data_IF_033329913817
#
_entry.id   IF_033329913817
#
_cell.length_a   1.000
_cell.length_b   1.000
_cell.length_c   1.000
_cell.angle_alpha   90.00
_cell.angle_beta   90.00
_cell.angle_gamma   90.00
#
_symmetry.space_group_name_H-M   'P 1'
#
loop_
_entity.id
_entity.type
_entity.pdbx_description
1 polymer ?
#
# COMPACT_ATOMS: atom_id res chain seq x y z
N UNK A 1 -15.69 -31.56 29.99
CA UNK A 1 -15.32 -30.66 28.72
C UNK A 1 -14.27 -30.43 28.07
N UNK A 2 -13.04 -30.14 29.49
CA UNK A 2 -11.28 -30.82 29.35
C UNK A 2 -11.34 -31.76 28.59
N UNK A 3 -12.21 -32.89 28.85
CA UNK A 3 -12.99 -34.22 28.36
C UNK A 3 -13.02 -34.12 26.78
N UNK A 4 -13.27 -33.04 25.81
CA UNK A 4 -13.65 -32.83 24.82
C UNK A 4 -12.76 -32.40 24.28
N UNK A 5 -11.57 -31.55 24.91
CA UNK A 5 -10.28 -31.19 24.31
C UNK A 5 -9.47 -32.12 24.37
N UNK A 6 -9.49 -32.80 25.50
CA UNK A 6 -8.64 -34.32 25.52
C UNK A 6 -8.78 -35.29 24.61
N UNK A 7 -9.96 -35.24 23.98
CA UNK A 7 -10.85 -36.27 22.90
C UNK A 7 -10.48 -35.90 21.55
N UNK A 8 -10.20 -34.20 21.32
CA UNK A 8 -9.28 -33.98 20.15
C UNK A 8 -8.43 -33.80 20.12
N UNK A 9 -7.42 -34.09 21.37
CA UNK A 9 -6.20 -34.15 21.03
C UNK A 9 -5.52 -35.00 20.52
N UNK A 10 -6.34 -36.48 21.60
CA UNK A 10 -6.25 -37.76 21.40
C UNK A 10 -6.71 -38.38 19.57
N UNK A 11 -7.46 -37.64 18.76
CA UNK A 11 -8.08 -37.52 17.64
C UNK A 11 -7.17 -36.90 16.86
N UNK A 12 -6.26 -35.83 17.06
CA UNK A 12 -5.01 -35.27 16.46
C UNK A 12 -3.84 -36.31 16.45
N UNK A 13 -3.63 -36.53 17.38
CA UNK A 13 -2.40 -37.45 17.95
C UNK A 13 -2.40 -38.88 16.48
N UNK A 14 -4.13 -39.37 16.65
CA UNK A 14 -4.40 -40.45 15.80
C UNK A 14 -4.12 -39.95 14.06
N UNK A 15 -4.85 -38.83 13.61
CA UNK A 15 -4.82 -38.05 12.51
C UNK A 15 -3.41 -38.23 12.01
N UNK A 16 -2.53 -37.18 12.92
CA UNK A 16 -1.03 -37.33 12.35
C UNK A 16 -0.54 -38.60 12.01
N UNK A 17 -0.34 -39.90 13.04
CA UNK A 17 0.09 -41.26 12.05
C UNK A 17 -1.05 -41.92 11.34
N UNK A 18 -1.57 -41.00 11.15
CA UNK A 18 -2.48 -41.73 9.47
C UNK A 18 -2.44 -41.29 8.32
N UNK A 19 -1.77 -39.60 9.16
CA UNK A 19 -1.46 -38.93 7.47
C UNK A 19 -0.01 -39.47 7.24
N UNK A 20 0.62 -39.92 7.83
CA UNK A 20 1.98 -39.95 7.95
C UNK A 20 1.77 -41.55 6.86
N UNK A 21 1.30 -42.74 7.14
CA UNK A 21 0.98 -43.54 6.77
C UNK A 21 0.37 -43.71 5.13
N UNK A 22 -0.49 -42.53 4.37
CA UNK A 22 -1.09 -41.68 3.50
C UNK A 22 0.19 -41.42 2.75
N UNK A 23 0.87 -40.28 3.61
CA UNK A 23 2.09 -40.11 2.35
C UNK A 23 2.65 -41.27 1.98
N UNK A 24 3.34 -42.22 2.66
CA UNK A 24 4.05 -43.00 2.41
C UNK A 24 3.36 -44.24 1.22
N UNK A 25 2.25 -44.21 1.39
CA UNK A 25 1.40 -45.26 0.54
C UNK A 25 1.25 -44.31 -0.66
N UNK A 26 1.06 -43.11 -1.11
CA UNK A 26 1.20 -42.33 -2.21
C UNK A 26 -0.38 -41.83 -2.48
N UNK A 27 -1.33 -41.96 -1.07
CA UNK A 27 -1.99 -41.62 -1.07
C UNK A 27 -2.57 -40.31 -1.29
N UNK A 28 -2.38 -39.42 -0.17
CA UNK A 28 -1.96 -38.09 -0.32
C UNK A 28 -0.21 -37.48 -0.24
N UNK A 29 -0.30 -36.19 -0.79
CA UNK A 29 1.11 -35.65 -0.23
C UNK A 29 1.24 -34.84 0.52
N UNK A 30 2.11 -33.70 0.75
CA UNK A 30 2.45 -33.02 2.16
C UNK A 30 1.57 -31.52 2.26
N UNK A 31 1.59 -31.46 0.66
CA UNK A 31 0.44 -30.20 0.80
C UNK A 31 -0.87 -30.53 0.98
N UNK A 32 -1.35 -31.59 0.65
CA UNK A 32 -2.94 -31.98 0.96
C UNK A 32 -2.79 -32.41 2.70
N UNK A 33 -1.96 -33.39 3.31
CA UNK A 33 -1.78 -33.42 4.80
C UNK A 33 -1.56 -32.26 5.37
N UNK A 34 -0.95 -31.05 5.20
CA UNK A 34 -0.43 -29.62 6.08
C UNK A 34 -1.80 -29.08 5.97
N UNK A 35 -2.81 -28.87 4.76
CA UNK A 35 -3.70 -28.33 4.55
C UNK A 35 -4.96 -28.62 5.77
N UNK A 36 -5.20 -30.40 5.69
CA UNK A 36 -5.52 -31.47 7.06
C UNK A 36 -5.16 -30.88 8.29
N UNK A 37 -4.01 -31.15 8.62
CA UNK A 37 -3.15 -31.14 9.71
C UNK A 37 -4.07 -29.75 10.57
N UNK A 38 -3.87 -28.40 9.60
CA UNK A 38 -4.16 -26.82 9.77
C UNK A 38 -5.64 -27.13 10.25
N UNK A 39 -6.68 -27.93 9.48
CA UNK A 39 -8.21 -27.32 9.83
C UNK A 39 -8.30 -28.04 11.57
N UNK A 40 -7.54 -29.07 11.50
CA UNK A 40 -7.83 -30.11 12.88
C UNK A 40 -7.53 -28.90 14.22
N UNK A 41 -5.94 -28.69 13.99
CA UNK A 41 -5.49 -27.76 14.73
C UNK A 41 -6.58 -26.27 14.77
N UNK A 42 -6.99 -25.65 14.06
CA UNK A 42 -7.69 -24.67 14.26
C UNK A 42 -8.97 -25.45 14.72
N UNK A 43 -10.04 -26.50 14.76
CA UNK A 43 -10.73 -26.62 15.05
C UNK A 43 -10.17 -26.67 17.01
N UNK A 44 -9.33 -27.63 17.48
CA UNK A 44 -8.94 -27.42 18.66
C UNK A 44 -8.89 -26.32 19.70
N UNK A 45 -7.99 -25.18 18.65
CA UNK A 45 -8.01 -23.76 19.09
C UNK A 45 -9.03 -23.06 19.32
N UNK A 46 -10.39 -23.32 18.38
CA UNK A 46 -11.83 -22.96 18.89
C UNK A 46 -11.88 -23.28 19.79
N UNK A 47 -12.26 -24.65 20.30
CA UNK A 47 -12.61 -25.40 21.45
C UNK A 47 -11.71 -24.78 22.83
N UNK A 48 -10.59 -24.88 22.75
CA UNK A 48 -9.56 -24.15 24.07
C UNK A 48 -9.96 -22.38 24.18
N UNK A 49 -10.11 -21.86 23.15
CA UNK A 49 -10.27 -20.32 23.47
C UNK A 49 -11.74 -20.24 24.01
N UNK A 50 -12.78 -20.94 23.83
CA UNK A 50 -14.24 -20.88 24.14
C UNK A 50 -13.89 -21.34 26.05
N UNK A 51 -13.38 -22.84 26.29
CA UNK A 51 -13.19 -23.12 27.38
C UNK A 51 -12.67 -21.73 28.01
N UNK A 52 -11.49 -21.45 27.80
CA UNK A 52 -10.45 -20.37 28.63
C UNK A 52 -11.84 -18.92 28.46
N UNK A 53 -13.00 -19.07 27.92
CA UNK A 53 -13.76 -17.62 28.03
C UNK A 53 -14.75 -18.48 29.26
N UNK A 54 -15.30 -19.28 28.98
CA UNK A 54 -16.08 -19.97 30.21
C UNK A 54 -15.33 -20.19 31.02
N UNK A 55 -14.35 -20.41 31.33
CA UNK A 55 -13.40 -20.76 32.64
C UNK A 55 -13.50 -19.52 33.69
N UNK A 56 -12.79 -18.44 32.82
CA UNK A 56 -12.49 -17.02 33.07
C UNK A 56 -14.05 -16.16 33.51
N UNK A 57 -14.99 -16.61 32.88
CA UNK A 57 -16.65 -16.58 33.17
C UNK A 57 -16.97 -16.89 34.65
N UNK A 58 -16.54 -18.25 34.62
CA UNK A 58 -17.08 -18.90 36.10
C UNK A 58 -15.68 -18.73 37.22
N UNK A 59 -14.62 -18.46 37.14
CA UNK A 59 -14.37 -17.81 38.32
C UNK A 59 -14.68 -16.37 38.85
N UNK A 60 -14.78 -15.78 37.72
CA UNK A 60 -15.41 -14.01 38.55
C UNK A 60 -16.48 -14.28 38.86
N UNK A 61 -17.76 -15.23 38.31
CA UNK A 61 -19.15 -15.51 38.81
C UNK A 61 -18.92 -16.24 39.94
N UNK A 62 -17.36 -16.66 40.87
CA UNK A 62 -17.84 -17.72 41.81
C UNK A 62 -16.85 -16.62 43.33
N UNK A 63 -16.00 -15.69 42.49
CA UNK A 63 -15.37 -14.82 43.67
C UNK A 63 -16.16 -14.19 44.38
N UNK A 64 -15.91 -14.31 45.59
CA UNK A 64 -15.92 -13.89 46.95
C UNK A 64 -16.04 -11.92 46.77
N UNK A 65 -15.45 -11.72 46.13
CA UNK A 65 -15.15 -9.98 46.37
C UNK A 65 -16.22 -9.52 44.83
N UNK A 66 -16.18 -10.19 44.00
CA UNK A 66 -17.24 -10.29 42.92
C UNK A 66 -18.77 -10.14 43.45
N UNK A 67 -19.48 -10.95 44.07
CA UNK A 67 -20.53 -11.37 44.76
C UNK A 67 -21.23 -9.75 45.84
N UNK A 68 -20.03 -9.67 46.48
CA UNK A 68 -20.15 -8.36 47.74
C UNK A 68 -20.44 -6.78 46.55
N UNK A 69 -19.89 -6.58 45.30
CA UNK A 69 -20.30 -5.53 44.52
C UNK A 69 -21.46 -5.69 43.35
N UNK A 70 -21.51 -6.93 42.94
CA UNK A 70 -22.18 -7.04 41.98
C UNK A 70 -23.63 -8.01 42.04
N UNK A 71 -24.46 -8.04 41.08
CA UNK A 71 -25.76 -8.47 41.13
C UNK A 71 -25.43 -9.34 40.21
N UNK A 72 -25.60 -10.66 39.47
CA UNK A 72 -26.29 -11.46 38.62
C UNK A 72 -27.53 -11.05 37.97
N UNK A 73 -27.49 -10.24 36.54
CA UNK A 73 -28.31 -10.35 35.68
C UNK A 73 -29.21 -11.24 34.81
N UNK A 74 -28.07 -11.50 34.13
CA UNK A 74 -28.60 -12.83 33.12
C UNK A 74 -27.19 -13.14 32.37
N UNK A 75 -27.06 -14.27 31.67
CA UNK A 75 -26.35 -14.65 30.94
C UNK A 75 -26.47 -14.11 29.67
N UNK A 76 -25.59 -13.87 28.72
CA UNK A 76 -25.47 -13.55 27.25
C UNK A 76 -24.97 -14.70 26.51
N UNK A 77 -24.99 -14.73 25.10
CA UNK A 77 -23.93 -15.33 24.12
C UNK A 77 -23.29 -14.22 23.09
N UNK A 78 -22.09 -14.50 23.29
CA UNK A 78 -21.07 -14.01 22.40
C UNK A 78 -20.56 -14.45 21.74
N UNK A 79 -20.37 -13.96 20.28
CA UNK A 79 -19.41 -14.35 19.42
C UNK A 79 -17.87 -13.48 18.74
N UNK A 80 -16.90 -13.92 18.56
CA UNK A 80 -15.44 -13.65 18.81
C UNK A 80 -14.81 -13.67 17.31
N UNK A 81 -14.53 -13.20 16.33
CA UNK A 81 -13.58 -13.71 14.88
C UNK A 81 -12.43 -14.00 15.93
N UNK A 82 -11.42 -15.19 15.48
CA UNK A 82 -9.76 -15.28 16.27
C UNK A 82 -9.19 -15.98 15.22
N UNK A 83 -7.94 -15.67 15.36
CA UNK A 83 -7.37 -16.48 13.85
C UNK A 83 -7.72 -18.53 13.96
N UNK A 84 -7.91 -18.85 14.76
CA UNK A 84 -8.57 -19.79 14.43
C UNK A 84 -10.12 -20.18 13.89
N UNK A 85 -10.43 -19.15 13.99
CA UNK A 85 -11.96 -18.60 13.18
C UNK A 85 -12.89 -18.03 14.59
N UNK A 86 -14.02 -18.54 14.15
CA UNK A 86 -15.45 -17.91 15.43
C UNK A 86 -15.65 -18.84 16.76
N UNK A 87 -15.50 -17.89 17.43
CA UNK A 87 -15.61 -18.71 18.86
C UNK A 87 -17.13 -17.99 19.60
N UNK A 88 -18.11 -18.76 20.03
CA UNK A 88 -19.24 -18.66 20.17
C UNK A 88 -19.04 -19.05 21.96
N UNK A 89 -18.93 -18.22 23.01
CA UNK A 89 -19.27 -18.38 24.38
C UNK A 89 -20.60 -17.53 25.08
N UNK A 90 -20.47 -17.90 26.39
CA UNK A 90 -21.67 -17.64 26.90
C UNK A 90 -20.83 -16.67 28.27
N UNK A 91 -21.47 -15.66 28.38
CA UNK A 91 -21.09 -14.56 29.38
C UNK A 91 -21.85 -14.27 30.61
N UNK A 92 -21.67 -13.82 31.45
CA UNK A 92 -22.35 -12.99 32.96
C UNK A 92 -22.33 -11.62 32.62
N UNK A 93 -23.99 -11.41 32.80
CA UNK A 93 -24.49 -9.88 32.97
C UNK A 93 -24.34 -9.44 33.90
N UNK A 94 -23.74 -8.37 34.65
CA UNK A 94 -23.73 -7.87 35.89
C UNK A 94 -24.49 -6.36 36.08
N UNK A 95 -24.56 -6.29 37.28
CA UNK A 95 -25.22 -4.83 37.58
C UNK A 95 -24.45 -4.66 38.89
N UNK A 96 -23.47 -3.40 38.89
CA UNK A 96 -22.98 -3.17 40.23
C UNK A 96 -23.52 -2.01 40.67
N UNK A 97 -23.95 -2.61 42.50
CA UNK A 97 -24.61 -2.12 43.47
C UNK A 97 -24.42 -0.87 43.87
N UNK A 98 -23.30 -0.22 43.52
CA UNK A 98 -22.78 0.88 44.67
C UNK A 98 -23.70 1.95 43.20
N UNK A 99 -23.28 2.05 41.67
CA UNK A 99 -23.48 3.15 41.26
C UNK A 99 -24.69 2.82 40.40
N UNK A 100 -24.80 1.25 40.07
CA UNK A 100 -26.22 0.88 39.40
C UNK A 100 -25.87 0.46 37.72
N UNK A 101 -24.91 0.93 37.48
CA UNK A 101 -23.71 0.59 36.08
C UNK A 101 -24.39 -0.91 35.72
N UNK A 102 -23.73 -1.42 34.85
CA UNK A 102 -23.66 -2.30 33.96
C UNK A 102 -22.58 -3.07 33.26
N UNK A 103 -21.91 -4.14 33.52
CA UNK A 103 -20.86 -4.55 32.66
C UNK A 103 -20.68 -6.47 32.52
N UNK A 104 -20.02 -6.43 31.53
CA UNK A 104 -19.43 -7.98 31.45
C UNK A 104 -17.84 -8.50 31.85
N UNK A 105 -17.29 -8.29 32.91
CA UNK A 105 -16.81 -8.64 33.98
C UNK A 105 -15.37 -9.61 33.12
N UNK A 106 -16.26 -10.96 32.19
CA UNK A 106 -15.22 -11.38 31.96
C UNK A 106 -14.67 -10.86 30.67
N UNK A 107 -15.23 -10.08 30.16
CA UNK A 107 -14.75 -9.50 28.91
C UNK A 107 -13.69 -8.34 29.23
N UNK A 108 -13.96 -7.47 30.83
CA UNK A 108 -12.97 -6.92 31.13
C UNK A 108 -11.57 -7.54 31.11
N UNK A 109 -11.91 -8.31 31.84
CA UNK A 109 -10.45 -9.51 32.33
C UNK A 109 -9.65 -10.31 30.55
N UNK A 110 -10.16 -10.39 29.81
CA UNK A 110 -10.34 -11.33 28.41
C UNK A 110 -9.86 -9.69 27.44
N UNK A 111 -9.63 -8.49 28.19
CA UNK A 111 -9.01 -7.26 27.04
C UNK A 111 -10.45 -6.93 25.71
N UNK A 112 -11.74 -7.76 25.91
CA UNK A 112 -12.77 -7.22 24.95
C UNK A 112 -13.57 -6.33 25.31
N UNK A 113 -13.21 -5.69 24.15
CA UNK A 113 -13.85 -4.22 24.08
C UNK A 113 -15.56 -4.15 24.16
N UNK A 114 -16.35 -3.16 24.47
CA UNK A 114 -17.72 -3.47 24.17
C UNK A 114 -17.90 -3.29 22.37
N UNK A 115 -18.84 -4.10 22.04
CA UNK A 115 -19.47 -4.48 20.27
C UNK A 115 -18.06 -5.11 19.44
N UNK A 116 -16.57 -5.19 20.17
CA UNK A 116 -15.31 -6.05 19.30
C UNK A 116 -16.37 -7.61 19.00
N UNK A 117 -16.03 -7.26 17.85
CA UNK A 117 -16.58 -8.67 16.77
C UNK A 117 -14.97 -9.50 16.49
N UNK A 118 -14.17 -8.92 16.36
CA UNK A 118 -13.16 -9.38 15.71
C UNK A 118 -12.19 -9.16 16.69
N UNK A 119 -11.23 -9.98 17.13
CA UNK A 119 -10.09 -10.12 17.62
C UNK A 119 -8.67 -9.16 17.32
N UNK A 120 -7.63 -8.55 18.42
CA UNK A 120 -7.00 -7.53 17.61
C UNK A 120 -5.69 -8.70 16.96
N UNK A 121 -5.29 -9.91 17.48
CA UNK A 121 -4.57 -10.35 16.37
C UNK A 121 -5.05 -10.80 14.70
N UNK A 122 -6.35 -11.15 14.80
CA UNK A 122 -6.89 -10.93 13.62
C UNK A 122 -6.74 -9.82 12.43
N UNK A 123 -7.18 -8.51 13.29
CA UNK A 123 -7.02 -7.08 12.86
C UNK A 123 -5.60 -7.09 12.15
N UNK A 124 -4.16 -7.36 13.03
CA UNK A 124 -2.94 -7.23 12.78
C UNK A 124 -2.63 -7.89 11.89
N UNK A 125 -2.71 -9.43 11.56
CA UNK A 125 -2.83 -10.29 10.76
C UNK A 125 -3.20 -9.54 9.21
N UNK A 126 -4.40 -9.12 9.32
CA UNK A 126 -4.86 -8.55 7.91
C UNK A 126 -4.19 -6.95 7.45
N UNK A 127 -4.26 -6.46 8.49
CA UNK A 127 -2.92 -5.27 8.05
C UNK A 127 -1.80 -5.41 7.48
N UNK A 128 -1.04 -6.78 7.90
CA UNK A 128 -0.09 -7.32 7.41
C UNK A 128 0.14 -7.39 6.25
N UNK A 129 -1.12 -7.94 5.93
CA UNK A 129 -1.08 -8.83 3.95
C UNK A 129 -2.00 -7.49 3.38
N UNK A 130 -2.53 -6.62 3.58
CA UNK A 130 -3.31 -5.89 2.80
C UNK A 130 -2.82 -4.73 1.98
N UNK A 131 -1.46 -4.64 2.57
CA UNK A 131 -0.07 -4.10 2.37
C UNK A 131 0.15 -4.58 0.66
N UNK A 132 0.16 -5.74 0.74
CA UNK A 132 0.46 -6.51 -0.89
C UNK A 132 -0.36 -7.22 -1.27
N UNK A 133 -2.04 -6.89 -1.03
CA UNK A 133 -2.83 -7.70 -1.63
C UNK A 133 -4.00 -7.32 -1.53
N UNK A 134 -5.15 -7.33 -2.50
CA UNK A 134 -6.43 -6.84 -2.33
C UNK A 134 -7.33 -7.09 -0.89
N UNK A 135 -8.00 -6.22 -0.10
CA UNK A 135 -9.00 -6.66 1.40
C UNK A 135 -9.77 -8.13 1.30
N UNK A 136 -10.15 -8.33 0.19
CA UNK A 136 -11.05 -9.70 -0.12
C UNK A 136 -9.75 -10.94 0.01
N UNK A 137 -8.64 -11.05 -0.54
CA UNK A 137 -7.78 -11.97 -0.66
C UNK A 137 -7.04 -12.39 0.87
N UNK A 138 -6.62 -10.93 1.73
CA UNK A 138 -6.11 -10.73 2.84
C UNK A 138 -7.34 -11.05 3.64
N UNK A 139 -8.28 -10.58 3.59
CA UNK A 139 -9.15 -11.40 4.73
C UNK A 139 -9.35 -12.84 4.37
N UNK A 140 -9.45 -13.14 3.58
CA UNK A 140 -9.50 -15.03 2.89
C UNK A 140 -8.49 -15.68 3.57
N UNK A 141 -7.12 -14.91 3.13
CA UNK A 141 -5.74 -15.37 3.73
C UNK A 141 -5.72 -15.45 5.40
N UNK A 142 -6.37 -14.88 6.09
CA UNK A 142 -6.22 -14.59 7.52
C UNK A 142 -7.20 -15.71 8.14
N UNK A 143 -8.54 -15.93 7.65
CA UNK A 143 -9.39 -16.71 8.19
C UNK A 143 -10.12 -17.28 7.23
N UNK A 144 -10.10 -17.50 6.25
CA UNK A 144 -10.80 -18.30 5.10
C UNK A 144 -11.92 -18.05 4.56
N UNK A 145 -12.04 -18.47 3.23
CA UNK A 145 -13.19 -17.87 2.48
C UNK A 145 -14.67 -17.51 2.82
N UNK A 146 -14.70 -18.12 3.54
CA UNK A 146 -16.47 -17.46 4.40
C UNK A 146 -16.35 -16.59 5.61
N UNK A 147 -15.36 -16.17 5.91
CA UNK A 147 -15.29 -15.77 7.60
C UNK A 147 -15.37 -14.08 7.57
N UNK A 148 -14.87 -13.33 6.96
CA UNK A 148 -15.21 -11.84 6.48
C UNK A 148 -15.40 -11.57 5.40
N UNK A 149 -16.14 -10.55 5.74
CA UNK A 149 -15.71 -9.46 3.88
C UNK A 149 -15.32 -8.33 3.74
N UNK A 150 -15.32 -7.88 2.57
CA UNK A 150 -14.21 -6.65 2.26
C UNK A 150 -14.52 -5.65 2.70
N UNK A 151 -15.86 -5.59 3.29
CA UNK A 151 -16.42 -4.03 3.89
C UNK A 151 -15.91 -4.13 5.75
N UNK A 152 -15.87 -5.20 5.94
CA UNK A 152 -15.33 -5.31 7.33
C UNK A 152 -13.87 -5.09 7.51
N UNK A 153 -12.96 -5.41 6.33
CA UNK A 153 -11.63 -5.10 6.38
C UNK A 153 -11.42 -3.82 6.00
N UNK A 154 -12.17 -2.94 5.42
CA UNK A 154 -12.41 -1.57 5.58
C UNK A 154 -12.62 -0.85 6.55
N UNK A 155 -13.65 -1.25 7.29
CA UNK A 155 -13.60 -0.53 8.58
C UNK A 155 -12.45 -1.16 9.35
N UNK A 156 -11.83 -1.74 9.80
CA UNK A 156 -10.85 -2.24 10.66
C UNK A 156 -9.65 -0.75 10.03
N UNK A 157 -9.28 -0.61 8.79
CA UNK A 157 -8.43 0.37 8.28
C UNK A 157 -8.64 1.66 8.34
N UNK A 158 -10.25 2.05 8.01
CA UNK A 158 -10.57 3.20 8.83
C UNK A 158 -11.01 3.45 10.58
N UNK A 159 -10.82 2.41 11.08
CA UNK A 159 -10.60 2.85 12.42
C UNK A 159 -9.43 3.14 13.21
N UNK A 160 -8.65 2.49 11.99
CA UNK A 160 -7.27 2.95 12.69
C UNK A 160 -6.53 4.20 12.22
N UNK A 161 -6.87 4.67 10.76
CA UNK A 161 -6.81 5.82 10.23
C UNK A 161 -7.42 7.04 10.97
N UNK A 162 -8.59 6.85 11.69
CA UNK A 162 -8.97 7.91 12.57
C UNK A 162 -8.20 7.56 14.21
N UNK A 163 -7.70 6.57 14.38
CA UNK A 163 -7.11 6.22 15.82
C UNK A 163 -5.91 7.58 15.72
N UNK A 164 -5.09 7.09 14.35
CA UNK A 164 -3.88 7.84 13.97
C UNK A 164 -3.92 9.56 13.74
N UNK A 165 -5.00 9.77 13.19
CA UNK A 165 -5.55 11.00 12.87
C UNK A 165 -5.46 11.96 14.44
N UNK A 166 -6.23 11.04 15.27
CA UNK A 166 -6.65 11.70 16.38
C UNK A 166 -5.12 12.02 17.18
N UNK A 167 -4.50 10.77 17.54
CA UNK A 167 -3.07 10.84 17.90
C UNK A 167 -2.11 11.91 17.16
N UNK A 168 -2.12 11.75 16.16
CA UNK A 168 -1.29 13.24 15.02
C UNK A 168 -2.32 14.60 15.93
N UNK A 169 -3.02 14.21 15.61
CA UNK A 169 -3.67 15.25 16.74
C UNK A 169 -3.41 16.14 18.38
N UNK A 170 -3.02 14.89 18.86
CA UNK A 170 -2.72 15.28 20.05
C UNK A 170 -0.79 15.60 20.56
N UNK A 171 -0.46 14.72 19.37
CA UNK A 171 1.29 14.40 19.34
C UNK A 171 1.74 15.89 18.41
N UNK A 172 1.19 16.76 18.24
CA UNK A 172 1.82 18.04 17.34
C UNK A 172 2.61 18.86 18.32
N UNK A 173 3.38 18.25 19.38
CA UNK A 173 4.26 19.09 20.39
C UNK A 173 5.53 18.57 20.27
N UNK A 174 6.11 17.37 19.59
CA UNK A 174 7.28 16.75 20.05
C UNK A 174 8.22 16.98 18.23
N UNK A 175 8.02 17.79 17.60
CA UNK A 175 9.36 17.85 16.69
C UNK A 175 10.25 18.67 17.07
N UNK A 176 11.13 18.54 18.00
CA UNK A 176 12.74 18.73 18.10
C UNK A 176 13.39 17.75 17.52
N UNK A 177 13.93 17.79 16.34
CA UNK A 177 15.00 17.05 15.59
C UNK A 177 15.35 18.48 14.68
N UNK A 178 16.82 18.46 14.75
CA UNK A 178 17.15 19.30 13.59
C UNK A 178 16.96 18.92 11.53
N UNK A 179 16.57 20.33 11.44
CA UNK A 179 16.17 19.92 9.80
C UNK A 179 17.29 19.20 8.99
N UNK A 180 16.51 18.62 7.99
CA UNK A 180 18.00 18.06 7.08
C UNK A 180 18.78 19.09 6.18
N UNK A 181 20.11 18.91 6.68
CA UNK A 181 20.78 19.62 5.00
C UNK A 181 21.13 19.41 4.09
N UNK A 182 20.80 19.37 3.19
CA UNK A 182 20.96 18.68 1.48
C UNK A 182 21.16 19.26 0.52
N UNK A 183 21.97 19.23 -0.49
CA UNK A 183 21.99 20.10 -1.45
C UNK A 183 21.03 20.20 -2.51
N UNK A 184 20.58 19.02 -2.76
CA UNK A 184 19.61 18.91 -3.94
C UNK A 184 18.57 17.85 -3.42
N UNK A 185 17.09 18.64 -3.45
CA UNK A 185 16.14 17.92 -3.24
C UNK A 185 15.31 17.38 -4.68
N UNK A 186 14.70 16.43 -4.73
CA UNK A 186 14.10 15.34 -5.96
C UNK A 186 12.33 15.73 -5.00
N UNK A 187 11.75 15.94 -6.18
CA UNK A 187 10.23 15.51 -5.93
C UNK A 187 9.58 15.08 -7.49
N UNK A 188 9.28 14.44 -6.85
CA UNK A 188 8.35 13.28 -8.37
C UNK A 188 7.15 13.15 -8.06
N UNK A 189 6.84 13.64 -9.23
CA UNK A 189 4.92 13.30 -9.00
C UNK A 189 4.09 12.85 -10.34
N UNK A 190 3.34 12.06 -9.90
CA UNK A 190 2.88 11.26 -11.25
C UNK A 190 1.46 11.24 -10.77
N UNK A 191 0.34 10.88 -11.70
CA UNK A 191 -1.24 10.62 -11.94
C UNK A 191 -1.44 9.04 -11.95
N UNK A 192 -2.14 8.39 -10.55
CA UNK A 192 -2.76 7.28 -11.30
C UNK A 192 -4.16 7.50 -11.74
N UNK A 193 -4.66 6.57 -12.67
CA UNK A 193 -6.22 6.28 -13.27
C UNK A 193 -6.82 5.71 -12.46
N UNK A 194 -7.86 5.89 -10.98
CA UNK A 194 -7.96 5.25 -11.00
C UNK A 194 -9.87 4.88 -10.98
N UNK A 195 -10.21 4.21 -11.43
CA UNK A 195 -11.81 3.81 -12.35
C UNK A 195 -12.59 3.33 -10.84
N UNK A 196 -13.07 3.94 -10.14
CA UNK A 196 -14.23 4.00 -8.83
C UNK A 196 -15.67 3.02 -9.26
N UNK A 197 -15.78 2.33 -8.26
CA UNK A 197 -16.91 1.59 -8.52
C UNK A 197 -18.51 1.95 -8.81
N UNK A 198 -18.71 3.54 -8.52
CA UNK A 198 -19.82 4.27 -9.24
C UNK A 198 -19.60 4.82 -11.16
N UNK A 199 -18.47 3.94 -11.36
CA UNK A 199 -17.87 4.01 -12.97
C UNK A 199 -17.15 5.58 -13.47
N UNK A 200 -17.11 6.32 -12.48
CA UNK A 200 -16.45 7.75 -12.31
C UNK A 200 -14.99 7.29 -12.33
N UNK A 201 -13.90 8.06 -13.29
CA UNK A 201 -12.58 8.07 -13.33
C UNK A 201 -12.02 8.99 -12.19
N UNK A 202 -11.24 8.70 -11.37
CA UNK A 202 -10.37 9.72 -10.66
C UNK A 202 -9.11 9.64 -10.72
N UNK A 203 -8.46 10.65 -10.81
CA UNK A 203 -7.16 10.88 -10.78
C UNK A 203 -6.07 10.51 -9.37
N UNK A 204 -6.00 10.10 -8.95
CA UNK A 204 -5.24 9.90 -7.40
C UNK A 204 -3.91 11.07 -7.91
N UNK A 205 -3.45 11.99 -7.66
CA UNK A 205 -2.39 12.53 -6.79
C UNK A 205 -1.42 12.21 -6.36
N UNK A 206 0.08 11.52 -6.95
CA UNK A 206 1.30 10.84 -6.14
C UNK A 206 2.21 12.53 -6.43
N UNK A 207 2.74 12.35 -5.39
CA UNK A 207 4.44 12.95 -5.46
C UNK A 207 5.08 12.45 -4.28
N UNK A 208 5.96 12.11 -4.29
CA UNK A 208 7.51 12.04 -3.32
C UNK A 208 8.59 12.16 -3.35
N UNK A 209 9.04 13.04 -1.84
CA UNK A 209 10.33 13.92 -1.86
C UNK A 209 11.51 12.72 -1.64
N UNK A 210 12.68 13.10 -2.40
CA UNK A 210 13.45 12.39 -1.70
C UNK A 210 15.40 12.98 -1.67
N UNK A 211 16.20 12.05 -1.60
CA UNK A 211 17.24 13.16 -1.33
C UNK A 211 18.25 12.76 -2.69
N UNK A 212 18.28 11.70 -3.39
CA UNK A 212 18.70 11.10 -4.54
C UNK A 212 19.43 9.41 -4.29
N UNK A 213 19.87 9.19 -5.02
CA UNK A 213 20.30 7.79 -4.32
C UNK A 213 21.43 7.66 -3.57
N UNK A 214 20.91 6.59 -2.68
CA UNK A 214 21.87 5.74 -1.46
C UNK A 214 23.09 5.54 -2.28
N UNK A 215 24.24 5.31 -1.54
CA UNK A 215 25.85 5.66 -1.98
C UNK A 215 26.30 4.48 -0.93
N UNK A 216 26.44 3.61 -1.06
CA UNK A 216 27.66 2.87 -0.75
C UNK A 216 29.54 3.36 -0.70
N UNK A 217 30.22 3.67 0.36
CA UNK A 217 31.35 4.31 -0.01
C UNK A 217 31.60 4.92 -1.52
N UNK A 218 30.93 5.74 -1.59
CA UNK A 218 30.82 7.10 -2.81
C UNK A 218 30.60 6.34 -4.01
N UNK A 219 30.02 4.48 -4.00
CA UNK A 219 29.24 4.22 -5.33
C UNK A 219 27.98 3.85 -5.24
N UNK A 220 26.99 4.06 -5.69
CA UNK A 220 25.75 3.65 -6.05
C UNK A 220 25.70 2.09 -6.80
N UNK A 221 25.33 1.39 -5.88
CA UNK A 221 25.25 -0.12 -6.14
C UNK A 221 24.20 -0.89 -6.48
N UNK A 222 23.19 0.13 -6.09
CA UNK A 222 21.47 0.10 -6.36
C UNK A 222 20.99 1.16 -6.22
N UNK A 223 20.30 1.68 -7.23
CA UNK A 223 19.18 2.69 -7.62
C UNK A 223 18.04 2.96 -5.98
N UNK A 224 18.77 2.73 -5.14
CA UNK A 224 17.72 2.78 -4.24
C UNK A 224 17.20 4.50 -3.57
N UNK A 225 16.37 5.03 -3.56
CA UNK A 225 16.50 6.34 -3.02
C UNK A 225 16.96 6.30 -1.36
N UNK A 226 17.24 7.73 -1.46
CA UNK A 226 18.01 7.96 0.11
C UNK A 226 16.26 9.10 0.78
N UNK A 227 15.88 8.63 2.16
CA UNK A 227 14.80 9.61 2.83
C UNK A 227 13.70 10.12 2.05
N UNK A 228 13.38 8.76 1.51
CA UNK A 228 11.79 9.10 0.48
C UNK A 228 10.37 9.44 1.56
N UNK A 229 10.06 10.24 0.93
CA UNK A 229 8.41 10.75 1.76
C UNK A 229 7.51 10.65 0.73
N UNK A 230 6.49 10.16 1.02
CA UNK A 230 4.88 10.09 -0.11
C UNK A 230 4.29 10.86 0.53
N UNK A 231 3.30 11.40 -0.57
CA UNK A 231 2.25 12.42 -0.58
C UNK A 231 1.13 11.66 -1.46
N UNK A 232 -0.11 11.33 -1.41
CA UNK A 232 -0.87 11.04 -2.47
C UNK A 232 -2.10 11.60 -1.71
N UNK A 233 -2.79 11.85 -2.67
CA UNK A 233 -4.79 12.33 -2.86
C UNK A 233 -5.24 12.15 -3.90
N UNK A 234 -7.04 11.95 -3.63
CA UNK A 234 -7.96 11.48 -4.80
C UNK A 234 -9.08 12.68 -5.04
N UNK A 235 -8.58 13.08 -3.75
CA UNK A 235 -9.87 14.09 -3.21
C UNK A 235 -9.52 15.57 -3.40
N UNK A 236 -7.59 16.20 -2.61
CA UNK A 236 -7.82 17.38 -2.96
C UNK A 236 -7.28 18.19 -3.95
N UNK A 237 -7.63 19.47 -3.81
CA UNK A 237 -7.29 20.61 -5.22
C UNK A 237 -5.81 20.42 -5.08
N UNK A 238 -5.05 20.66 -6.38
CA UNK A 238 -3.84 20.62 -6.72
C UNK A 238 -3.01 21.78 -5.33
N UNK A 239 -3.83 22.74 -5.09
CA UNK A 239 -3.24 23.51 -4.28
C UNK A 239 -3.10 22.83 -3.05
N UNK A 240 -3.83 22.50 -2.28
CA UNK A 240 -4.00 21.89 -1.06
C UNK A 240 -3.25 21.17 -1.33
N UNK A 241 -3.06 20.26 -2.06
CA UNK A 241 -1.95 19.21 -2.28
C UNK A 241 -0.28 19.84 -2.20
N UNK A 242 -0.23 20.68 -2.96
CA UNK A 242 1.11 21.38 -3.19
C UNK A 242 1.30 22.26 -1.43
N UNK A 243 0.27 22.86 -1.13
CA UNK A 243 0.50 23.06 0.12
C UNK A 243 1.56 22.49 1.17
N UNK A 244 0.84 21.61 1.24
CA UNK A 244 1.46 19.98 2.14
C UNK A 244 2.70 19.43 2.16
N UNK A 245 2.79 19.64 0.53
CA UNK A 245 4.13 19.26 -0.02
C UNK A 245 5.22 20.54 0.31
N UNK A 246 4.82 21.61 0.51
CA UNK A 246 5.62 22.84 0.70
C UNK A 246 6.23 22.82 2.25
N UNK A 247 4.51 22.75 3.30
CA UNK A 247 4.81 22.41 4.52
C UNK A 247 5.49 21.58 5.10
N UNK A 248 5.91 20.21 4.16
CA UNK A 248 6.46 19.19 4.95
C UNK A 248 8.18 19.82 4.59
N UNK A 249 8.35 20.11 3.54
CA UNK A 249 9.80 20.49 3.15
C UNK A 249 10.39 22.03 4.16
N UNK A 250 9.43 22.63 4.66
CA UNK A 250 10.02 23.76 5.32
C UNK A 250 10.14 23.63 6.70
N UNK A 251 9.16 21.98 6.75
CA UNK A 251 9.52 21.88 8.28
C UNK A 251 11.12 21.05 8.89
N UNK A 252 10.94 20.15 7.45
CA UNK A 252 12.01 18.99 7.49
C UNK A 252 13.75 19.04 6.72
N UNK A 253 14.12 20.24 6.38
CA UNK A 253 14.97 21.01 5.67
C UNK A 253 15.18 21.87 5.64
N UNK A 254 16.34 22.23 6.14
CA UNK A 254 17.28 23.51 5.74
C UNK A 254 16.75 24.63 4.40
N UNK A 255 15.87 25.35 4.09
CA UNK A 255 15.80 25.51 2.74
C UNK A 255 16.74 26.28 2.12
N UNK A 256 17.05 27.35 2.82
CA UNK A 256 18.12 28.28 2.85
C UNK A 256 19.53 27.68 2.22
N UNK A 257 19.43 26.27 2.73
CA UNK A 257 20.89 25.64 2.51
C UNK A 257 20.80 24.74 0.80
N UNK A 258 19.55 24.27 0.17
CA UNK A 258 18.98 23.79 -0.66
C UNK A 258 19.72 24.41 -2.23
N UNK A 259 20.70 24.11 -2.69
CA UNK A 259 21.52 24.59 -3.91
C UNK A 259 20.22 24.20 -5.17
N UNK A 260 19.41 23.27 -4.96
CA UNK A 260 18.46 22.94 -6.00
C UNK A 260 17.53 22.23 -5.90
N UNK A 261 16.11 22.21 -6.24
CA UNK A 261 15.41 21.64 -6.56
C UNK A 261 14.80 20.98 -7.67
N UNK A 262 14.27 19.69 -7.86
CA UNK A 262 13.62 19.47 -8.84
C UNK A 262 12.63 18.77 -9.02
N UNK A 263 11.63 19.55 -9.68
CA UNK A 263 9.88 18.68 -9.73
C UNK A 263 9.90 17.84 -11.35
N UNK A 264 10.07 16.80 -10.80
CA UNK A 264 10.46 15.76 -11.81
C UNK A 264 8.60 15.59 -12.34
N UNK A 265 7.89 15.35 -13.23
CA UNK A 265 6.78 14.70 -13.80
C UNK A 265 6.39 14.74 -14.84
N UNK A 266 5.48 14.78 -15.69
CA UNK A 266 4.56 14.67 -16.70
C UNK A 266 4.31 15.59 -17.59
N UNK A 267 4.34 16.76 -17.08
CA UNK A 267 3.77 18.34 -17.32
C UNK A 267 2.45 18.53 -17.32
N UNK A 268 1.60 17.92 -16.39
CA UNK A 268 -0.16 18.12 -16.44
C UNK A 268 -0.12 19.41 -15.14
N UNK A 269 -1.21 19.45 -15.26
CA UNK A 269 -1.33 21.34 -14.84
C UNK A 269 -1.64 21.20 -13.66
N UNK A 270 -1.67 20.37 -12.91
CA UNK A 270 -1.96 20.46 -11.29
C UNK A 270 -0.03 20.20 -10.86
N UNK A 271 0.61 19.16 -11.57
CA UNK A 271 2.08 18.85 -11.53
C UNK A 271 2.75 20.41 -11.90
N UNK A 272 2.99 21.13 -12.72
CA UNK A 272 3.22 22.33 -12.95
C UNK A 272 3.06 23.55 -11.59
N UNK A 273 1.64 23.52 -11.09
CA UNK A 273 1.30 24.20 -10.33
C UNK A 273 2.47 23.96 -8.60
N UNK A 274 2.86 22.77 -8.50
CA UNK A 274 3.88 23.02 -7.40
C UNK A 274 5.31 23.85 -7.62
N UNK A 275 5.10 24.10 -8.76
CA UNK A 275 6.15 25.56 -8.82
C UNK A 275 5.65 27.15 -8.44
N UNK A 276 4.55 26.74 -8.26
CA UNK A 276 4.20 28.17 -7.66
C UNK A 276 4.09 27.97 -5.86
N UNK A 277 4.34 26.76 -5.28
CA UNK A 277 4.56 26.57 -3.94
C UNK A 277 5.88 26.29 -3.75
N UNK A 278 6.66 25.99 -4.57
CA UNK A 278 8.06 25.51 -4.05
C UNK A 278 8.65 26.25 -4.50
N UNK A 279 9.67 27.20 -3.81
CA UNK A 279 9.97 28.23 -4.36
C UNK A 279 12.04 28.16 -5.49
N UNK A 280 12.45 27.98 -5.89
CA UNK A 280 13.43 27.44 -6.87
C UNK A 280 13.42 26.33 -7.32
N UNK A 281 12.26 25.95 -7.38
CA UNK A 281 12.12 24.39 -8.46
C UNK A 281 12.30 24.37 -9.38
N UNK A 282 12.81 23.78 -10.49
CA UNK A 282 12.86 24.00 -11.31
C UNK A 282 12.42 22.17 -11.93
N UNK A 283 11.22 22.37 -12.45
CA UNK A 283 10.72 21.55 -13.39
C UNK A 283 11.28 20.42 -14.67
N UNK A 284 11.01 19.43 -14.36
CA UNK A 284 12.03 18.55 -15.44
C UNK A 284 11.45 17.70 -15.93
N UNK A 285 11.31 17.61 -17.24
CA UNK A 285 10.04 16.15 -17.72
C UNK A 285 10.87 14.86 -17.51
N UNK A 286 9.61 14.11 -16.80
CA UNK A 286 10.65 12.73 -16.62
C UNK A 286 10.47 11.98 -17.76
N UNK A 287 11.35 11.31 -18.03
CA UNK A 287 12.57 10.46 -19.42
C UNK A 287 11.30 9.29 -19.60
N UNK A 288 10.37 8.89 -19.16
CA UNK A 288 9.59 7.75 -19.23
C UNK A 288 8.71 8.11 -20.35
N UNK A 289 7.78 8.99 -19.49
CA UNK A 289 7.06 10.18 -20.41
C UNK A 289 7.87 10.71 -21.72
N UNK A 290 8.62 11.49 -21.90
CA UNK A 290 9.38 11.74 -22.90
C UNK A 290 9.58 10.53 -24.08
N UNK A 291 9.62 9.15 -23.67
CA UNK A 291 10.33 7.77 -24.20
C UNK A 291 8.75 7.40 -24.91
N UNK A 292 7.39 7.67 -24.39
CA UNK A 292 6.53 7.39 -24.60
C UNK A 292 6.14 8.30 -25.49
N UNK A 293 6.33 9.73 -25.87
CA UNK A 293 5.69 10.16 -26.79
C UNK A 293 6.81 10.08 -28.09
N UNK A 294 8.37 10.07 -27.78
CA UNK A 294 9.02 9.08 -29.24
C UNK A 294 8.91 7.85 -29.66
N UNK A 295 8.27 6.75 -29.12
CA UNK A 295 7.85 5.68 -29.30
C UNK A 295 6.42 5.95 -30.21
N UNK A 296 5.56 6.96 -29.55
CA UNK A 296 4.45 7.17 -30.51
C UNK A 296 4.91 7.84 -31.60
N UNK A 297 5.76 8.77 -31.77
CA UNK A 297 5.94 9.44 -32.95
C UNK A 297 6.61 8.31 -34.19
N UNK A 298 7.69 7.57 -33.88
CA UNK A 298 8.58 5.95 -34.19
C UNK A 298 7.88 5.58 -34.87
N UNK A 299 6.42 5.04 -34.25
CA UNK A 299 5.82 3.90 -34.54
C UNK A 299 6.24 2.82 -35.13
N UNK A 300 7.55 2.09 -33.94
CA UNK A 300 8.16 0.91 -34.20
C UNK A 300 9.33 1.03 -35.78
N UNK A 301 9.51 2.47 -36.37
CA UNK A 301 10.31 2.65 -37.12
C UNK A 301 11.77 2.95 -36.54
N UNK A 302 12.62 2.15 -36.83
CA UNK A 302 14.01 2.65 -35.69
C UNK A 302 14.85 3.57 -36.71
N UNK A 303 14.90 4.40 -37.91
CA UNK A 303 15.42 5.07 -37.84
C UNK A 303 14.66 6.47 -37.51
N UNK A 304 13.46 6.71 -37.61
CA UNK A 304 12.66 7.91 -37.26
C UNK A 304 13.03 7.48 -35.37
N UNK A 305 12.99 6.96 -34.64
CA UNK A 305 13.29 6.57 -33.16
C UNK A 305 14.81 7.24 -33.04
N UNK A 306 15.71 6.52 -33.81
CA UNK A 306 16.72 6.91 -33.63
C UNK A 306 17.23 8.62 -33.69
N UNK A 307 16.64 9.20 -35.36
CA UNK A 307 16.98 10.13 -35.14
C UNK A 307 16.32 11.22 -34.38
N UNK A 308 15.32 10.98 -33.89
CA UNK A 308 14.98 11.48 -32.77
C UNK A 308 16.21 11.88 -31.65
N UNK A 309 16.16 10.34 -30.96
CA UNK A 309 16.98 10.50 -29.85
C UNK A 309 17.94 11.40 -29.87
N UNK A 310 19.05 11.10 -31.57
CA UNK A 310 20.09 12.15 -32.11
C UNK A 310 19.74 13.28 -31.88
N UNK A 311 18.48 13.79 -32.42
CA UNK A 311 18.06 15.03 -31.93
C UNK A 311 18.04 15.93 -31.04
N UNK A 312 17.40 15.65 -29.91
CA UNK A 312 17.38 15.59 -28.74
C UNK A 312 18.31 15.78 -27.63
N UNK A 313 19.75 14.47 -28.31
CA UNK A 313 20.83 14.54 -27.14
C UNK A 313 21.66 16.03 -28.48
N UNK A 314 21.53 16.18 -29.44
CA UNK A 314 22.25 17.32 -29.85
C UNK A 314 21.60 18.64 -29.94
N UNK A 315 20.73 19.03 -29.18
CA UNK A 315 20.08 20.06 -29.05
C UNK A 315 19.15 20.48 -30.29
N UNK A 316 19.13 19.35 -31.46
CA UNK A 316 18.95 20.17 -32.83
C UNK A 316 17.26 20.41 -32.88
N UNK A 317 16.78 21.60 -32.91
CA UNK A 317 15.07 21.43 -32.75
C UNK A 317 14.75 21.10 -34.37
N UNK A 318 15.66 21.92 -35.15
CA UNK A 318 15.64 21.52 -37.03
C UNK A 318 15.34 20.40 -37.02
N UNK A 319 16.76 19.85 -36.95
CA UNK A 319 16.72 17.73 -37.41
C UNK A 319 15.50 17.19 -36.33
N UNK A 320 14.86 17.74 -35.23
CA UNK A 320 13.54 16.86 -34.85
C UNK A 320 12.19 17.65 -35.61
N UNK A 321 12.11 18.62 -36.04
CA UNK A 321 10.96 18.67 -36.52
C UNK A 321 10.77 17.98 -38.14
N UNK A 322 12.35 18.46 -38.50
CA UNK A 322 12.42 17.33 -39.69
C UNK A 322 12.31 15.66 -40.11
N UNK A 323 12.89 15.10 -39.05
CA UNK A 323 12.52 13.82 -38.57
C UNK A 323 11.09 13.75 -38.40
N UNK A 324 9.98 14.38 -37.65
CA UNK A 324 8.92 14.46 -37.61
C UNK A 324 7.67 14.34 -38.89
N UNK A 325 8.48 15.64 -39.83
CA UNK A 325 8.08 15.52 -41.11
C UNK A 325 8.42 14.43 -41.70
N UNK A 326 9.24 13.54 -41.80
CA UNK A 326 9.31 11.91 -42.65
C UNK A 326 8.92 11.44 -42.09
N UNK A 327 8.71 11.16 -40.31
CA UNK A 327 7.72 10.38 -39.73
C UNK A 327 5.86 10.60 -39.85
N UNK A 328 5.84 11.80 -40.46
CA UNK A 328 4.26 11.90 -40.41
C UNK A 328 3.66 11.75 -42.38
N UNK A 329 4.91 11.96 -43.22
CA UNK A 329 5.04 11.30 -44.73
C UNK A 329 5.00 9.99 -44.72
N UNK A 330 5.53 9.08 -44.00
CA UNK A 330 5.09 7.90 -43.75
C UNK A 330 4.01 7.10 -43.56
N UNK A 331 3.44 7.87 -42.88
CA UNK A 331 2.17 7.41 -42.37
C UNK A 331 0.82 7.49 -43.56
N UNK A 332 1.42 7.98 -44.35
CA UNK A 332 0.60 8.83 -45.40
C UNK A 332 -0.77 9.20 -45.27
N UNK A 333 -1.48 8.35 -45.60
CA UNK A 333 -3.23 8.87 -45.50
C UNK A 333 -4.03 8.60 -43.92
N UNK A 334 -3.23 7.72 -43.14
CA UNK A 334 -4.03 7.85 -41.60
C UNK A 334 -3.82 8.46 -41.03
N UNK A 335 -4.75 9.34 -40.67
CA UNK A 335 -5.16 10.52 -40.24
C UNK A 335 -5.42 10.65 -38.11
N UNK A 336 -5.33 9.06 -38.02
CA UNK A 336 -5.64 8.83 -36.69
C UNK A 336 -4.26 8.71 -36.30
N UNK A 337 -3.03 8.29 -36.86
CA UNK A 337 -2.09 8.49 -36.55
C UNK A 337 -0.85 9.74 -36.48
N UNK A 338 -1.40 10.61 -37.58
CA UNK A 338 -1.07 11.62 -38.09
C UNK A 338 -1.79 12.60 -36.62
N UNK A 339 -2.73 12.64 -36.13
CA UNK A 339 -3.29 12.86 -35.01
C UNK A 339 -2.46 13.06 -33.86
N UNK A 340 -2.01 11.48 -33.54
CA UNK A 340 -0.85 11.09 -32.66
C UNK A 340 0.44 11.20 -32.58
N UNK A 341 0.89 11.45 -33.72
CA UNK A 341 2.60 12.21 -34.07
C UNK A 341 2.21 13.93 -33.96
N UNK A 342 1.19 14.80 -34.07
CA UNK A 342 0.82 16.05 -34.48
C UNK A 342 1.29 16.36 -32.44
N UNK A 343 0.55 15.26 -31.56
CA UNK A 343 0.01 15.45 -30.54
C UNK A 343 1.22 15.17 -29.09
N UNK A 344 1.98 14.54 -29.77
CA UNK A 344 2.94 14.11 -29.57
C UNK A 344 4.28 14.45 -29.51
N UNK A 345 4.22 15.32 -31.07
CA UNK A 345 5.36 16.50 -31.40
C UNK A 345 5.35 17.82 -30.47
N UNK A 346 3.63 18.13 -30.72
CA UNK A 346 3.82 19.36 -29.52
C UNK A 346 3.74 19.34 -28.28
N UNK A 347 4.06 18.11 -27.46
CA UNK A 347 4.28 17.98 -26.23
C UNK A 347 5.53 17.93 -26.43
N UNK A 348 6.41 17.10 -27.06
CA UNK A 348 8.25 17.31 -26.79
C UNK A 348 8.30 19.09 -26.83
N UNK A 349 7.48 19.41 -27.89
CA UNK A 349 8.29 20.84 -28.30
C UNK A 349 7.87 21.77 -26.96
N UNK A 350 6.70 21.72 -26.37
CA UNK A 350 6.11 22.53 -25.04
C UNK A 350 7.03 21.78 -24.00
N UNK A 351 7.97 21.36 -23.88
CA UNK A 351 8.44 20.68 -22.46
C UNK A 351 10.35 20.71 -23.32
N UNK A 352 10.67 21.23 -24.55
CA UNK A 352 12.29 21.52 -24.79
C UNK A 352 13.04 21.91 -23.94
N UNK A 353 12.66 23.08 -23.53
CA UNK A 353 13.80 23.40 -22.49
C UNK A 353 13.73 23.13 -21.11
N UNK A 354 13.25 21.89 -20.61
CA UNK A 354 12.99 21.33 -19.48
C UNK A 354 13.56 19.58 -20.13
N UNK A 355 13.65 19.41 -21.35
CA UNK A 355 14.23 18.11 -22.04
C UNK A 355 15.53 18.51 -22.08
N UNK A 356 15.99 19.50 -22.60
CA UNK A 356 17.26 19.96 -22.92
C UNK A 356 18.16 20.55 -21.20
N UNK A 357 17.63 20.63 -20.35
CA UNK A 357 17.54 20.67 -18.50
C UNK A 357 18.28 19.61 -18.04
N UNK A 358 17.19 18.43 -18.40
CA UNK A 358 17.42 17.23 -18.08
C UNK A 358 19.07 16.63 -18.71
N UNK A 359 19.31 16.86 -20.19
CA UNK A 359 20.15 16.15 -21.09
C UNK A 359 21.57 16.86 -20.57
N UNK A 360 21.58 18.15 -20.15
CA UNK A 360 22.75 19.31 -19.67
C UNK A 360 22.83 18.11 -18.26
N UNK A 361 22.01 18.44 -16.97
CA UNK A 361 22.17 17.87 -15.84
C UNK A 361 22.13 15.85 -16.05
N UNK A 362 23.33 15.57 -16.53
CA UNK A 362 23.36 14.15 -16.40
C UNK A 362 23.45 13.70 -14.88
N UNK A 363 22.99 14.30 -13.63
CA UNK A 363 22.97 14.13 -12.64
C UNK A 363 21.81 14.18 -11.60
N UNK A 364 20.44 14.50 -12.50
CA UNK A 364 19.44 13.54 -11.58
C UNK A 364 19.18 12.99 -11.73
N UNK A 365 19.33 12.35 -10.18
CA UNK A 365 18.60 11.39 -9.41
C UNK A 365 17.40 10.81 -9.09
N UNK A 366 16.96 10.86 -10.12
CA UNK A 366 15.07 10.46 -10.42
C UNK A 366 14.64 9.03 -10.28
N UNK A 367 13.68 8.65 -9.56
CA UNK A 367 13.38 6.92 -9.97
C UNK A 367 13.11 7.00 -11.79
N UNK A 368 13.89 6.50 -12.34
CA UNK A 368 13.72 5.89 -13.67
C UNK A 368 12.53 4.99 -14.26
N UNK A 369 11.96 4.96 -13.06
CA UNK A 369 10.87 3.95 -13.18
C UNK A 369 10.42 3.57 -12.10
N UNK A 370 9.31 3.14 -10.77
CA UNK A 370 8.86 2.61 -9.73
C UNK A 370 7.24 2.94 -9.37
N UNK A 371 6.63 4.03 -10.30
CA UNK A 371 5.34 4.12 -10.15
C UNK A 371 4.47 3.22 -10.87
N UNK A 372 4.81 1.68 -10.33
CA UNK A 372 3.88 0.92 -10.90
C UNK A 372 3.78 -0.63 -9.50
N UNK A 373 4.84 -0.68 -8.96
CA UNK A 373 4.55 -1.49 -8.07
C UNK A 373 3.69 -1.25 -7.02
N UNK A 374 3.05 -0.50 -6.79
CA UNK A 374 2.04 -0.39 -5.34
C UNK A 374 0.50 -0.72 -6.07
N UNK A 375 0.11 -0.77 -7.04
CA UNK A 375 -1.33 -1.24 -7.48
C UNK A 375 -1.72 -2.40 -8.64
N UNK A 376 -1.98 -3.29 -8.12
CA UNK A 376 -1.79 -4.40 -9.08
C UNK A 376 -0.69 -6.05 -8.95
N UNK A 377 -0.61 -6.87 -8.51
CA UNK A 377 0.02 -8.53 -8.49
C UNK A 377 -0.88 -9.09 -9.33
N UNK A 378 -1.02 -9.06 -11.45
CA UNK A 378 -0.82 -10.10 -11.99
C UNK A 378 -0.57 -9.65 -13.36
N UNK A 379 0.19 -10.48 -13.97
CA UNK A 379 0.97 -10.57 -15.59
C UNK A 379 2.80 -10.01 -15.16
N UNK A 380 3.21 -11.32 -14.24
CA UNK A 380 4.45 -11.85 -14.77
C UNK A 380 4.58 -13.13 -14.81
N UNK A 381 4.43 -13.89 -15.88
CA UNK A 381 3.94 -15.02 -16.57
C UNK A 381 3.76 -14.90 -17.93
N UNK A 382 5.50 -15.24 -18.92
CA UNK A 382 5.60 -14.90 -19.92
C UNK A 382 6.67 -14.42 -20.78
N UNK A 383 7.55 -14.19 -20.37
CA UNK A 383 8.42 -13.96 -21.57
C UNK A 383 10.00 -15.16 -21.42
N UNK A 384 10.11 -16.11 -21.18
CA UNK A 384 11.31 -16.59 -21.41
C UNK A 384 11.18 -16.77 -23.15
N UNK A 385 12.37 -16.10 -23.46
CA UNK A 385 13.15 -15.87 -24.75
C UNK A 385 14.42 -14.91 -24.90
N UNK A 386 15.38 -14.98 -24.51
CA UNK A 386 16.33 -16.05 -25.40
C UNK A 386 17.34 -14.80 -26.04
N UNK A 387 18.99 -15.42 -25.44
CA UNK A 387 20.05 -15.18 -26.16
C UNK A 387 20.12 -13.74 -26.83
N UNK A 388 21.73 -12.99 -26.18
CA UNK A 388 22.93 -13.37 -26.52
C UNK A 388 23.94 -12.85 -25.91
N UNK A 389 24.98 -13.65 -26.15
CA UNK A 389 26.74 -13.24 -26.11
C UNK A 389 26.74 -11.36 -26.12
#
# INVERSE_FOLDING_TARGET
>A
MITNIIAKIEELLNRFEEGIVGIVNGEKDIARYTMELKEKMDEIGKEMIKEACRFVDEIVRNEKKRKERYEVVRKDKRSIKTIFGDVEYIRTYYKNKEDGGYVYLADEILGIEKYQRIDNAVKAAIIEKVVDMSYDKAAKEVLGEERVSRQSVMNILRGIEAAQLDRIGHDKKDVANSKNVVKELYIEADEDHISLQNGEGKIAKLAYINEGYKEEKGVVKRKKLKEVHYFSSIKEKPEDFWSKVSEYIEEHYETDKIEKIYLLGDGAAWIKEGLEWIPRAEFVLDRFHLMREVIKISRGNKKIFAGIIEALRDKDRDKFEKVVAEAMEKVGADEKAKKRIRDSRRYIANHWDNIVLELDNRIIKGCRRLVKNFVFPIYNASCKVGLCY
#
